data_IF_983795119790
#
_entry.id   IF_983795119790
#
_cell.length_a   1.000
_cell.length_b   1.000
_cell.length_c   1.000
_cell.angle_alpha   90.00
_cell.angle_beta   90.00
_cell.angle_gamma   90.00
#
_symmetry.space_group_name_H-M   'P 1'
#
loop_
_entity.id
_entity.type
_entity.pdbx_description
1 polymer ?
#
# COMPACT_ATOMS: atom_id res chain seq x y z
N UNK A 1 -17.04 -1.83 -6.89
CA UNK A 1 -17.09 -1.58 -5.78
C UNK A 1 -15.50 -2.13 -5.40
N UNK A 2 -14.57 -1.26 -4.82
CA UNK A 2 -13.27 -1.54 -3.81
C UNK A 2 -13.42 -2.62 -3.75
N UNK A 3 -12.28 -3.31 -3.56
CA UNK A 3 -11.59 -5.09 -3.02
C UNK A 3 -10.64 -4.29 -1.74
N UNK A 4 -10.74 -5.09 -1.03
CA UNK A 4 -10.16 -4.72 0.44
C UNK A 4 -9.32 -5.77 0.86
N UNK A 5 -7.95 -6.21 0.72
CA UNK A 5 -7.09 -7.18 1.34
C UNK A 5 -6.48 -6.70 2.74
N UNK A 6 -5.94 -7.35 3.70
CA UNK A 6 -5.48 -7.17 4.92
C UNK A 6 -4.44 -8.02 4.81
N UNK A 7 -3.44 -7.14 4.81
CA UNK A 7 -1.93 -8.35 5.17
C UNK A 7 -1.88 -8.24 6.11
N UNK A 8 -1.93 -9.37 7.32
CA UNK A 8 -1.50 -9.16 9.04
C UNK A 8 -0.74 -10.16 9.18
N UNK A 9 -0.28 -9.29 10.56
CA UNK A 9 1.71 -9.87 11.06
C UNK A 9 2.46 -9.94 10.05
N UNK A 10 2.68 -8.58 9.20
CA UNK A 10 4.54 -8.68 8.71
C UNK A 10 5.51 -8.42 9.80
N UNK A 11 6.51 -8.61 9.43
CA UNK A 11 7.07 -9.32 10.14
C UNK A 11 8.20 -7.69 10.16
N UNK A 12 8.15 -7.45 8.77
CA UNK A 12 8.52 -5.82 8.64
C UNK A 12 7.50 -5.25 7.56
N UNK A 13 6.39 -4.61 7.93
CA UNK A 13 5.47 -3.64 7.43
C UNK A 13 5.92 -3.04 6.07
N UNK A 14 7.27 -2.36 5.96
CA UNK A 14 7.71 -1.77 5.18
C UNK A 14 7.99 -2.64 3.84
N UNK A 15 9.51 -3.86 4.72
CA UNK A 15 9.49 -4.68 3.23
C UNK A 15 8.50 -5.58 2.60
N UNK A 16 7.49 -5.69 3.41
CA UNK A 16 6.70 -6.29 2.80
C UNK A 16 5.23 -5.29 2.10
N UNK A 17 5.50 -4.03 2.37
CA UNK A 17 5.22 -3.35 0.99
C UNK A 17 5.48 -3.48 0.16
N UNK A 18 7.11 -2.97 -0.10
CA UNK A 18 7.93 -3.07 -1.51
C UNK A 18 7.73 -4.79 -1.90
N UNK A 19 7.75 -5.72 -1.36
CA UNK A 19 7.39 -6.98 -1.96
C UNK A 19 6.06 -7.04 -2.65
N UNK A 20 4.74 -6.42 -1.96
CA UNK A 20 3.78 -6.66 -2.61
C UNK A 20 3.58 -5.31 -3.95
N UNK A 21 4.38 -4.34 -3.51
CA UNK A 21 4.37 -3.24 -4.77
C UNK A 21 5.27 -4.26 -6.15
N UNK A 22 5.95 -4.86 -6.12
CA UNK A 22 7.30 -5.16 -6.82
C UNK A 22 6.02 -6.52 -7.21
N UNK A 23 5.74 -7.45 -6.47
CA UNK A 23 4.48 -8.33 -7.62
C UNK A 23 3.58 -7.58 -7.92
N UNK A 24 2.80 -6.58 -7.90
CA UNK A 24 1.89 -5.86 -8.77
C UNK A 24 2.19 -5.68 -9.31
N UNK A 25 3.33 -4.95 -9.54
CA UNK A 25 4.28 -4.55 -10.98
C UNK A 25 4.29 -5.05 -11.78
N UNK A 26 5.03 -6.47 -11.83
CA UNK A 26 4.50 -7.98 -12.32
C UNK A 26 3.67 -8.25 -12.86
N UNK A 27 2.72 -8.06 -12.44
CA UNK A 27 1.16 -8.74 -12.58
C UNK A 27 0.83 -7.04 -13.80
N UNK A 28 1.04 -6.39 -13.97
CA UNK A 28 1.09 -4.95 -14.45
C UNK A 28 -0.07 -3.95 -13.82
N UNK A 29 -0.02 -3.65 -12.91
CA UNK A 29 -0.83 -3.14 -12.04
C UNK A 29 -0.10 -1.38 -11.49
N UNK A 30 -1.00 -0.72 -12.23
CA UNK A 30 -0.73 0.84 -11.24
C UNK A 30 -0.87 0.86 -9.53
N UNK A 31 -0.03 1.22 -9.57
CA UNK A 31 0.13 1.62 -7.94
C UNK A 31 0.27 2.64 -7.33
N UNK A 32 -0.64 3.29 -6.50
CA UNK A 32 0.04 4.20 -5.39
C UNK A 32 0.35 3.53 -3.99
N UNK A 33 1.37 3.90 -3.48
CA UNK A 33 1.75 3.28 -2.04
C UNK A 33 1.65 5.03 -1.23
N UNK A 34 0.73 4.74 -0.58
CA UNK A 34 0.75 6.27 0.31
C UNK A 34 0.89 5.71 1.82
N UNK A 35 1.82 6.76 2.23
CA UNK A 35 2.86 6.57 3.10
C UNK A 35 2.52 7.69 3.82
N UNK A 36 2.64 7.60 5.69
CA UNK A 36 2.39 8.48 6.51
C UNK A 36 2.90 9.26 6.69
N UNK A 37 4.12 9.96 6.36
CA UNK A 37 5.36 10.70 6.01
C UNK A 37 6.11 10.69 5.16
N UNK A 38 7.20 11.68 4.97
CA UNK A 38 8.23 11.80 3.85
C UNK A 38 9.34 10.63 4.32
N UNK A 39 9.40 10.43 5.67
CA UNK A 39 10.82 9.62 5.72
C UNK A 39 10.25 8.33 5.54
N UNK A 40 9.24 7.88 5.72
CA UNK A 40 8.63 6.53 5.58
C UNK A 40 8.68 6.45 3.73
N UNK A 41 7.72 7.27 3.04
CA UNK A 41 7.99 7.20 1.81
C UNK A 41 9.69 7.25 1.00
N UNK A 42 10.33 8.16 1.64
CA UNK A 42 12.02 7.43 0.69
C UNK A 42 12.38 6.39 1.70
N UNK A 43 12.03 5.93 2.83
CA UNK A 43 12.51 4.75 2.87
C UNK A 43 11.97 3.63 1.77
N UNK A 44 10.87 3.62 1.70
CA UNK A 44 10.34 2.77 0.87
C UNK A 44 10.76 2.82 -0.95
N UNK A 45 11.05 4.02 -0.84
CA UNK A 45 11.54 4.41 -2.13
C UNK A 45 12.73 4.06 -2.20
N UNK A 46 14.12 3.99 -1.32
CA UNK A 46 15.26 2.95 -1.11
C UNK A 46 15.05 1.84 -1.15
N UNK A 47 13.71 0.68 -0.62
CA UNK A 47 13.82 -0.52 -0.72
C UNK A 47 13.53 -1.03 -2.37
N UNK A 48 12.55 -0.16 -3.11
CA UNK A 48 12.24 -0.16 -4.51
C UNK A 48 13.79 0.00 -5.14
N UNK A 49 14.72 0.67 -4.80
CA UNK A 49 15.94 0.71 -5.73
C UNK A 49 16.90 -0.21 -5.34
N UNK A 50 16.61 -0.93 -4.09
CA UNK A 50 17.65 -2.37 -3.73
C UNK A 50 17.59 -3.00 -3.06
N UNK A 51 16.37 -3.59 -2.95
CA UNK A 51 15.76 -4.89 -2.71
C UNK A 51 15.90 -5.90 -3.92
N UNK A 52 16.50 -6.60 -4.41
CA UNK A 52 16.38 -8.14 -4.96
C UNK A 52 15.43 -8.80 -4.47
N UNK A 53 15.04 -9.72 -5.43
CA UNK A 53 15.46 -10.39 -6.87
C UNK A 53 14.68 -9.45 -7.47
N UNK A 54 13.91 -8.72 -7.29
CA UNK A 54 12.49 -7.86 -8.12
C UNK A 54 13.10 -7.23 -9.12
N UNK A 55 14.29 -6.93 -9.40
CA UNK A 55 14.89 -5.91 -10.15
C UNK A 55 14.21 -4.97 -9.95
N UNK A 56 14.47 -3.93 -11.16
CA UNK A 56 13.73 -2.46 -10.77
C UNK A 56 12.46 -1.75 -11.36
N UNK A 57 11.77 -1.68 -10.33
CA UNK A 57 10.34 -0.95 -10.23
C UNK A 57 10.48 0.32 -10.61
N UNK A 58 9.62 0.78 -11.97
CA UNK A 58 9.94 2.11 -12.18
C UNK A 58 8.52 2.74 -11.18
N UNK A 59 9.18 3.78 -10.22
CA UNK A 59 8.52 4.22 -9.49
C UNK A 59 8.78 5.68 -8.90
N UNK A 60 7.87 6.81 -9.18
CA UNK A 60 8.23 8.06 -8.51
C UNK A 60 7.72 8.81 -7.63
N UNK A 61 8.22 10.26 -7.01
CA UNK A 61 6.69 11.20 -6.55
C UNK A 61 5.68 11.75 -7.37
N UNK A 62 4.94 12.31 -6.68
CA UNK A 62 3.27 13.04 -7.37
C UNK A 62 4.04 14.05 -7.94
N UNK A 63 4.80 14.77 -7.57
CA UNK A 63 5.31 15.72 -8.05
C UNK A 63 6.24 15.34 -9.13
N UNK A 64 6.68 14.56 -9.43
CA UNK A 64 7.67 13.56 -10.76
C UNK A 64 6.68 14.04 -12.40
N UNK A 65 7.73 14.92 -12.70
CA UNK A 65 7.43 14.87 -14.55
C UNK A 65 6.68 13.90 -15.48
N UNK A 66 7.10 12.78 -14.71
CA UNK A 66 6.79 11.05 -15.70
C UNK A 66 5.53 10.37 -14.56
N UNK A 67 5.18 11.16 -13.97
CA UNK A 67 4.20 10.45 -13.13
C UNK A 67 3.19 9.78 -13.90
N UNK A 68 2.48 9.73 -14.97
CA UNK A 68 1.35 9.43 -15.60
C UNK A 68 2.27 8.26 -16.24
N UNK A 69 3.52 7.92 -16.53
CA UNK A 69 3.94 7.28 -17.00
C UNK A 69 4.27 6.24 -16.52
N UNK A 70 4.56 6.29 -15.25
CA UNK A 70 5.11 5.36 -13.98
C UNK A 70 3.98 4.75 -13.37
N UNK A 71 4.14 3.23 -13.30
CA UNK A 71 3.36 2.78 -12.78
C UNK A 71 3.16 2.25 -11.39
N UNK A 72 4.08 3.08 -10.73
CA UNK A 72 3.96 2.94 -9.40
C UNK A 72 4.77 4.28 -8.42
N UNK A 73 3.39 5.03 -7.83
CA UNK A 73 3.79 6.10 -7.55
C UNK A 73 3.73 6.26 -5.80
N UNK A 74 5.05 7.06 -5.02
CA UNK A 74 5.24 6.80 -3.79
C UNK A 74 4.47 8.00 -2.99
N UNK A 75 3.37 8.36 -2.45
CA UNK A 75 3.03 9.48 -1.84
C UNK A 75 3.26 9.65 -0.35
N UNK A 76 2.90 10.66 0.13
CA UNK A 76 2.91 11.18 1.84
C UNK A 76 1.91 12.28 2.32
N UNK A 77 1.50 12.73 0.89
CA UNK A 77 0.53 14.13 0.99
C UNK A 77 -0.85 14.11 0.74
N UNK A 78 -1.37 13.06 0.13
CA UNK A 78 -2.96 12.75 0.35
C UNK A 78 -3.33 13.53 -1.22
N UNK A 79 -2.83 14.09 -2.04
CA UNK A 79 -3.03 14.89 -3.35
C UNK A 79 -3.57 14.02 -4.57
N UNK A 80 -4.74 14.68 -4.94
CA UNK A 80 -5.27 13.99 -6.11
C UNK A 80 -4.49 13.14 -6.93
N UNK A 81 -5.32 11.47 -6.82
CA UNK A 81 -4.15 10.64 -7.40
C UNK A 81 -4.25 10.24 -8.96
N UNK A 82 -3.23 9.93 -9.19
CA UNK A 82 -2.96 9.40 -10.84
C UNK A 82 -3.29 8.53 -11.11
N UNK A 83 -3.41 7.57 -10.29
CA UNK A 83 -3.73 6.57 -10.85
C UNK A 83 -4.99 5.64 -9.58
N UNK A 84 -5.93 4.80 -10.27
CA UNK A 84 -6.84 4.33 -10.06
C UNK A 84 -7.47 2.85 -9.37
N UNK A 85 -6.16 2.11 -9.83
CA UNK A 85 -6.14 0.58 -10.11
C UNK A 85 -5.88 0.02 -8.35
N UNK A 86 -5.08 0.42 -7.78
CA UNK A 86 -4.23 -0.42 -6.29
C UNK A 86 -4.14 0.41 -5.32
N UNK A 87 -4.41 0.97 -4.23
CA UNK A 87 -4.06 1.88 -3.51
C UNK A 87 -3.68 0.62 -2.34
N UNK A 88 -2.37 1.01 -1.96
CA UNK A 88 -1.51 0.72 -0.98
C UNK A 88 -1.15 1.52 0.22
N UNK A 89 -2.20 1.06 1.55
CA UNK A 89 -2.17 2.06 2.57
C UNK A 89 -1.41 1.66 3.70
N UNK A 90 0.07 2.99 4.05
CA UNK A 90 0.35 2.46 4.97
C UNK A 90 0.79 3.68 5.94
N UNK A 91 -0.80 4.12 6.08
CA UNK A 91 -0.72 5.31 7.37
C UNK A 91 -1.76 4.81 8.50
N UNK A 92 -1.64 5.05 9.20
CA UNK A 92 -2.74 4.24 10.62
C UNK A 92 -3.94 4.66 9.89
N UNK A 93 -4.71 5.81 9.29
CA UNK A 93 -6.14 6.45 8.69
C UNK A 93 -6.44 5.71 7.38
N UNK A 94 -7.36 5.79 7.70
CA UNK A 94 -7.95 5.07 6.13
C UNK A 94 -8.06 6.55 4.97
N UNK A 95 -7.44 6.39 3.90
CA UNK A 95 -7.71 7.36 3.02
C UNK A 95 -8.95 7.59 2.52
N UNK A 96 -9.46 8.85 2.50
CA UNK A 96 -10.51 9.72 2.20
C UNK A 96 -10.58 9.45 0.63
N UNK A 97 -9.77 9.20 -0.18
CA UNK A 97 -10.64 8.83 -1.56
C UNK A 97 -10.01 7.53 -1.66
N UNK A 98 -10.47 6.50 -1.07
CA UNK A 98 -9.44 4.91 -1.00
C UNK A 98 -10.82 3.91 -2.18
N UNK A 99 -12.30 4.77 -2.02
CA UNK A 99 -13.01 4.31 -2.68
C UNK A 99 -13.15 4.27 -4.63
N UNK A 100 -12.06 5.45 -4.36
CA UNK A 100 -11.91 5.52 -5.91
C UNK A 100 -10.99 4.25 -6.47
N UNK A 101 -10.26 3.78 -5.89
CA UNK A 101 -9.25 2.35 -6.55
C UNK A 101 -10.77 1.27 -6.52
N UNK A 102 -9.82 0.49 -7.43
CA UNK A 102 -10.04 -0.82 -7.85
C UNK A 102 -10.18 -2.13 -6.44
N UNK A 103 -8.58 -1.55 -6.10
CA UNK A 103 -8.12 -2.50 -5.18
C UNK A 103 -7.70 -1.29 -3.98
N UNK A 104 -8.03 -1.88 -2.56
CA UNK A 104 -6.98 -1.11 -1.29
C UNK A 104 -6.34 -2.74 -0.93
N UNK A 105 -4.87 -1.90 -0.75
CA UNK A 105 -4.55 -3.04 0.14
C UNK A 105 -3.56 -2.56 1.62
N UNK A 106 -3.99 -3.08 2.55
CA UNK A 106 -3.66 -2.98 4.20
C UNK A 106 -2.58 -3.73 4.78
N UNK A 107 -1.45 -2.88 5.23
CA UNK A 107 -0.99 -3.78 5.62
C UNK A 107 -0.38 -3.89 7.13
N UNK A 108 -0.23 -4.63 7.83
CA UNK A 108 -0.43 -4.88 9.44
C UNK A 108 0.70 -5.64 10.62
N UNK A 109 1.60 -5.17 10.87
CA UNK A 109 2.51 -5.19 11.28
C UNK A 109 1.79 -6.36 12.74
N UNK A 110 3.00 -6.81 13.06
CA UNK A 110 2.99 -7.52 14.84
C UNK A 110 2.76 -6.24 15.68
N UNK A 111 3.41 -5.13 15.64
CA UNK A 111 3.30 -4.15 16.59
C UNK A 111 1.54 -4.03 17.49
N UNK A 112 1.05 -3.74 18.90
CA UNK A 112 0.26 -3.34 19.09
C UNK A 112 -0.50 -2.51 18.92
N UNK A 113 0.00 -1.12 18.74
CA UNK A 113 -0.66 0.00 18.05
C UNK A 113 -1.25 -0.17 16.76
N UNK A 114 0.04 -0.61 15.93
CA UNK A 114 -0.99 -1.01 14.58
C UNK A 114 -1.84 -2.02 14.36
N UNK A 115 -1.81 -2.50 15.47
CA UNK A 115 -2.76 -3.54 14.69
C UNK A 115 -4.39 -3.11 15.74
N UNK A 116 -4.30 -2.21 16.94
CA UNK A 116 -5.35 -1.65 17.21
C UNK A 116 -5.64 -0.88 15.81
N UNK A 117 -4.76 0.03 15.44
CA UNK A 117 -5.26 0.93 13.93
C UNK A 117 -5.97 0.49 13.41
N UNK A 118 -5.35 -0.63 12.73
CA UNK A 118 -5.92 -1.91 11.59
C UNK A 118 -7.58 -2.12 11.90
N UNK A 119 -7.70 -2.44 13.12
CA UNK A 119 -8.70 -2.69 13.63
C UNK A 119 -9.81 -1.79 13.45
N UNK A 120 -9.53 -0.61 13.84
CA UNK A 120 -10.20 0.27 13.17
C UNK A 120 -10.88 1.06 12.14
N UNK A 121 -9.84 0.96 11.29
CA UNK A 121 -9.93 0.77 9.41
C UNK A 121 -10.77 -0.70 8.98
N UNK A 122 -10.27 -1.73 9.37
CA UNK A 122 -11.23 -2.81 9.17
C UNK A 122 -12.88 -2.73 9.11
N UNK A 123 -12.86 -2.16 11.05
CA UNK A 123 -14.38 -2.04 11.10
C UNK A 123 -15.20 -0.91 10.01
N UNK A 124 -14.17 0.41 9.94
CA UNK A 124 -14.89 1.13 9.16
C UNK A 124 -14.91 0.72 7.61
N UNK A 125 -14.37 0.15 7.07
CA UNK A 125 -14.87 -0.55 5.92
C UNK A 125 -15.59 -1.77 5.85
N UNK A 126 -15.81 -2.41 7.19
CA UNK A 126 -16.81 -3.66 6.90
C UNK A 126 -18.55 -2.79 7.34
N UNK A 127 -18.29 -1.59 8.22
CA UNK A 127 -19.66 -0.89 8.68
C UNK A 127 -19.81 -0.34 6.86
N UNK A 128 -19.16 -0.11 6.56
CA UNK A 128 -19.63 0.21 4.90
C UNK A 128 -20.18 -0.83 3.43
N UNK A 129 -19.77 -2.14 4.02
CA UNK A 129 -20.25 -3.10 3.08
C UNK A 129 -19.31 -3.32 2.25
N UNK A 130 -18.19 -3.29 2.52
CA UNK A 130 -17.04 -3.06 1.46
C UNK A 130 -16.84 -5.64 1.84
N UNK A 131 -15.93 -5.48 0.81
CA UNK A 131 -15.89 -7.05 0.69
C UNK A 131 -14.14 -6.98 1.22
N UNK A 132 -14.24 -7.67 2.29
CA UNK A 132 -12.33 -7.79 2.86
C UNK A 132 -12.05 -9.31 2.88
N UNK A 133 -10.70 -9.45 2.37
CA UNK A 133 -10.27 -10.26 2.85
C UNK A 133 -8.86 -10.17 3.52
N UNK A 134 -8.91 -11.34 4.19
CA UNK A 134 -7.63 -11.02 5.61
C UNK A 134 -6.57 -12.34 4.82
N UNK A 135 -5.23 -11.65 5.03
CA UNK A 135 -4.44 -12.92 4.67
C UNK A 135 -3.46 -12.47 5.94
N UNK A 136 -2.80 -13.75 6.62
CA UNK A 136 -1.83 -14.03 7.55
C UNK A 136 -0.77 -14.42 7.16
N UNK A 137 0.36 -13.69 7.05
CA UNK A 137 1.63 -14.10 6.61
C UNK A 137 2.23 -14.73 7.74
N UNK A 138 1.97 -14.95 9.38
CA UNK A 138 2.61 -16.11 9.63
C UNK A 138 1.97 -17.13 9.31
N UNK A 139 0.30 -17.65 8.74
CA UNK A 139 0.48 -19.13 8.03
C UNK A 139 0.40 -19.48 7.20
N UNK A 140 1.31 -18.27 6.41
CA UNK A 140 2.05 -18.61 5.09
C UNK A 140 3.18 -19.60 5.36
N UNK A 141 3.65 -19.50 6.30
CA UNK A 141 4.92 -20.06 6.51
C UNK A 141 4.93 -22.07 6.63
#
# INVERSE_FOLDING_TARGET
MTQIDFYTNAPDKLLTACRIVAKGYTLGHKILAFCPDADTAQRLDRLLWTTPPTGFVPHCAPGDPLVSFTPVIVDHCGEEPVHDQVLLNLRDEWPAFFGRFERLIEVVSGDANDRLRARERYKFYRDRGYDIRTHDLNAAA
#
